data_IF_942720171739
#
_entry.id   IF_942720171739
#
_cell.length_a   1.000
_cell.length_b   1.000
_cell.length_c   1.000
_cell.angle_alpha   90.00
_cell.angle_beta   90.00
_cell.angle_gamma   90.00
#
_symmetry.space_group_name_H-M   'P 1'
#
loop_
_entity.id
_entity.type
_entity.pdbx_description
1 polymer ?
#
# COMPACT_ATOMS: atom_id res chain seq x y z
N UNK A 1 -32.54 5.48 17.00
CA UNK A 1 -32.40 3.97 15.90
C UNK A 1 -31.23 4.11 15.04
N UNK A 2 -29.75 4.19 14.86
CA UNK A 2 -29.07 4.06 14.02
C UNK A 2 -28.94 3.18 13.20
N UNK A 3 -29.73 1.99 12.22
CA UNK A 3 -28.86 1.34 11.25
C UNK A 3 -27.65 1.18 10.55
N UNK A 4 -26.51 0.85 11.02
CA UNK A 4 -25.48 0.74 10.65
C UNK A 4 -25.38 -0.86 9.69
N UNK A 5 -25.89 -0.90 7.94
CA UNK A 5 -25.71 -1.59 7.36
C UNK A 5 -24.36 -2.12 6.76
N UNK A 6 -23.60 -3.02 7.58
CA UNK A 6 -22.18 -3.82 7.24
C UNK A 6 -22.63 -4.72 6.02
N UNK A 7 -22.21 -4.04 5.18
CA UNK A 7 -21.82 -4.49 3.72
C UNK A 7 -20.75 -5.29 3.77
N UNK A 8 -20.40 -6.42 3.42
CA UNK A 8 -19.20 -7.14 3.51
C UNK A 8 -19.23 -8.40 5.08
N UNK A 9 -19.01 -9.44 4.61
CA UNK A 9 -18.63 -10.59 5.42
C UNK A 9 -17.03 -10.12 5.67
N UNK A 10 -16.39 -9.38 6.63
CA UNK A 10 -15.14 -9.58 7.30
C UNK A 10 -15.34 -10.78 7.89
N UNK A 11 -15.08 -12.11 8.00
CA UNK A 11 -14.38 -13.25 8.31
C UNK A 11 -14.51 -12.99 9.82
N UNK A 12 -15.41 -13.39 10.77
CA UNK A 12 -15.25 -12.85 11.95
C UNK A 12 -14.30 -13.99 12.97
N UNK A 13 -13.59 -14.69 12.49
CA UNK A 13 -12.47 -15.09 12.66
C UNK A 13 -11.16 -14.53 12.71
N UNK A 14 -11.18 -13.07 11.49
CA UNK A 14 -10.34 -12.27 11.72
C UNK A 14 -10.18 -11.10 12.59
N UNK A 15 -11.66 -11.18 12.60
CA UNK A 15 -11.95 -9.73 13.39
C UNK A 15 -11.17 -10.13 15.41
N UNK A 16 -11.06 -11.67 15.46
CA UNK A 16 -10.96 -12.38 16.84
C UNK A 16 -9.66 -12.41 16.85
N UNK A 17 -8.67 -12.69 15.76
CA UNK A 17 -7.33 -12.89 15.79
C UNK A 17 -6.87 -11.58 15.83
N UNK A 18 -7.53 -10.43 15.42
CA UNK A 18 -6.90 -9.00 15.41
C UNK A 18 -6.86 -8.61 17.10
N UNK A 19 -7.91 -8.94 17.86
CA UNK A 19 -8.44 -8.14 19.14
C UNK A 19 -7.35 -9.35 20.05
N UNK A 20 -6.95 -10.75 19.66
CA UNK A 20 -6.06 -11.32 20.36
C UNK A 20 -4.46 -11.09 20.49
N UNK A 21 -3.71 -10.29 19.67
CA UNK A 21 -2.52 -9.93 19.73
C UNK A 21 -2.57 -8.56 18.80
N UNK A 22 -2.61 -7.78 19.59
CA UNK A 22 -2.41 -6.27 18.96
C UNK A 22 -1.02 -5.99 19.07
N UNK A 23 0.39 -6.82 19.37
CA UNK A 23 1.71 -6.76 19.11
C UNK A 23 1.52 -6.98 17.76
N UNK A 24 1.13 -7.96 17.16
CA UNK A 24 1.29 -8.99 16.11
C UNK A 24 0.71 -8.05 15.03
N UNK A 25 -0.46 -7.70 15.42
CA UNK A 25 -1.13 -6.85 14.67
C UNK A 25 -0.49 -5.06 14.43
N UNK A 26 0.49 -5.15 15.20
CA UNK A 26 1.33 -3.57 14.80
C UNK A 26 1.68 -3.50 13.78
N UNK A 27 2.07 -4.85 12.96
CA UNK A 27 2.66 -4.43 11.46
C UNK A 27 1.20 -4.57 10.21
N UNK A 28 0.25 -3.99 11.18
CA UNK A 28 -1.05 -4.04 9.93
C UNK A 28 -1.54 -2.66 9.83
N UNK A 29 -1.10 -2.16 10.79
CA UNK A 29 -2.04 -0.58 10.55
C UNK A 29 -1.28 0.64 9.89
N UNK A 30 -2.20 0.45 8.73
CA UNK A 30 -1.43 1.40 7.42
C UNK A 30 -2.42 2.27 8.15
N UNK A 31 -1.29 3.71 7.07
CA UNK A 31 -2.10 4.89 7.45
C UNK A 31 -3.00 5.10 6.62
N UNK A 32 -4.31 6.14 5.99
CA UNK A 32 -5.03 6.31 5.23
C UNK A 32 -4.94 6.62 4.16
N UNK A 33 -3.79 7.52 4.66
CA UNK A 33 -2.88 7.41 2.98
C UNK A 33 -2.36 6.45 1.88
N UNK A 34 -1.79 5.62 3.31
CA UNK A 34 -0.96 4.25 2.69
C UNK A 34 -2.05 3.23 1.76
N UNK A 35 -2.87 3.27 2.79
CA UNK A 35 -4.26 2.56 2.14
C UNK A 35 -4.78 3.06 0.89
N UNK A 36 -4.60 4.37 0.45
CA UNK A 36 -5.34 4.92 -0.49
C UNK A 36 -4.18 4.72 -1.72
N UNK A 37 -2.85 5.17 -1.16
CA UNK A 37 -1.72 4.63 -2.49
C UNK A 37 -1.78 3.27 -2.57
N UNK A 38 -2.07 2.00 -1.59
CA UNK A 38 -2.24 0.55 -2.10
C UNK A 38 -3.38 0.69 -2.98
N UNK A 39 -4.02 1.07 -3.04
CA UNK A 39 -5.93 0.90 -3.69
C UNK A 39 -5.75 1.32 -5.25
N UNK A 40 -4.75 2.31 -5.30
CA UNK A 40 -4.41 3.00 -6.42
C UNK A 40 -3.88 2.00 -7.64
N UNK A 41 -3.01 1.14 -6.97
CA UNK A 41 -2.25 0.22 -7.54
C UNK A 41 -3.10 -0.93 -8.04
N UNK A 42 -2.91 -0.72 -9.72
CA UNK A 42 -3.52 -2.54 -9.48
C UNK A 42 -2.92 -3.67 -9.51
N UNK A 43 -3.55 -4.82 -9.72
CA UNK A 43 -3.03 -6.49 -9.86
C UNK A 43 -1.98 -6.38 -10.98
N UNK A 44 -0.40 -6.82 -10.82
CA UNK A 44 0.71 -6.38 -11.56
C UNK A 44 0.90 -5.57 -12.19
N UNK A 45 0.44 -4.40 -11.95
CA UNK A 45 0.84 -3.04 -12.46
C UNK A 45 2.14 -2.46 -12.36
N UNK A 46 2.67 -2.15 -12.86
CA UNK A 46 4.00 -1.09 -12.25
C UNK A 46 4.22 -0.10 -12.18
N UNK A 47 4.45 0.45 -11.25
CA UNK A 47 4.31 2.36 -10.89
C UNK A 47 5.05 3.03 -10.17
N UNK A 48 5.40 4.33 -10.34
CA UNK A 48 6.42 5.07 -10.55
C UNK A 48 5.76 6.17 -9.26
N UNK A 49 6.43 7.08 -8.30
CA UNK A 49 6.41 7.69 -7.50
C UNK A 49 5.76 8.99 -8.01
N UNK A 50 5.78 9.13 -9.87
CA UNK A 50 5.21 10.20 -10.19
C UNK A 50 4.11 10.32 -10.74
N UNK A 51 3.63 8.47 -11.11
CA UNK A 51 2.53 8.54 -11.26
C UNK A 51 1.48 8.18 -10.17
N UNK A 52 1.75 7.55 -8.98
CA UNK A 52 1.45 7.79 -7.98
C UNK A 52 0.90 9.01 -7.08
N UNK A 53 1.43 9.95 -7.43
CA UNK A 53 1.76 11.75 -6.73
C UNK A 53 0.33 11.97 -7.61
N UNK A 54 0.36 11.84 -9.12
CA UNK A 54 -0.88 12.19 -9.52
C UNK A 54 -2.06 11.85 -9.31
N UNK A 55 -2.02 10.21 -9.34
CA UNK A 55 -3.23 9.78 -9.06
C UNK A 55 -4.22 9.92 -7.31
N UNK A 56 -3.04 10.34 -6.38
CA UNK A 56 -3.51 10.09 -5.05
C UNK A 56 -3.51 11.70 -5.05
N UNK A 57 -2.84 12.61 -5.70
CA UNK A 57 -2.55 14.04 -5.54
C UNK A 57 -2.01 14.36 -3.85
N UNK A 58 -0.66 13.78 -4.24
CA UNK A 58 0.75 13.68 -3.00
C UNK A 58 1.57 14.45 -4.31
N UNK A 59 2.54 15.15 -3.23
CA UNK A 59 3.99 15.63 -3.81
C UNK A 59 4.98 14.13 -3.82
N UNK A 60 5.46 13.94 -5.10
CA UNK A 60 6.09 12.77 -5.51
C UNK A 60 6.93 12.67 -4.45
N UNK A 61 7.71 13.18 -3.33
CA UNK A 61 8.54 13.04 -2.14
C UNK A 61 7.85 12.35 -1.41
N UNK A 62 6.31 12.61 -1.24
CA UNK A 62 5.40 11.90 -0.29
C UNK A 62 5.09 10.66 -0.92
N UNK A 63 4.42 10.50 -1.59
CA UNK A 63 4.37 9.53 -2.58
C UNK A 63 5.37 8.32 -2.79
N UNK A 64 6.66 8.85 -2.76
CA UNK A 64 8.31 7.78 -2.82
C UNK A 64 7.78 7.41 -1.03
N UNK A 65 7.55 8.53 -0.21
CA UNK A 65 7.71 7.87 0.86
C UNK A 65 7.11 6.91 1.52
N UNK A 66 6.08 6.80 0.52
CA UNK A 66 4.44 6.40 0.73
C UNK A 66 4.93 4.79 0.18
N UNK A 67 5.42 4.86 -1.03
CA UNK A 67 5.62 3.58 -1.43
C UNK A 67 6.78 2.47 -1.00
N UNK A 68 8.18 3.42 -0.41
CA UNK A 68 9.41 3.05 0.35
C UNK A 68 8.54 2.40 1.32
N UNK A 69 8.18 2.73 2.10
CA UNK A 69 7.51 2.37 3.60
C UNK A 69 6.38 0.87 2.99
N UNK A 70 5.50 0.74 2.36
CA UNK A 70 4.46 -0.36 1.65
C UNK A 70 6.01 -1.12 0.92
N UNK A 71 6.87 -0.99 0.66
CA UNK A 71 7.62 -2.31 0.08
C UNK A 71 8.33 -2.60 1.07
N UNK A 72 9.19 -2.00 2.38
CA UNK A 72 9.51 -2.37 3.50
C UNK A 72 8.41 -3.08 4.33
N UNK A 73 6.97 -2.85 4.55
CA UNK A 73 6.03 -3.65 4.83
C UNK A 73 5.87 -4.63 4.05
N UNK A 74 5.89 -5.13 3.00
CA UNK A 74 6.58 -6.36 2.26
C UNK A 74 4.79 -6.34 1.35
N UNK A 75 3.85 -4.93 0.87
CA UNK A 75 3.10 -5.10 0.16
C UNK A 75 3.28 -4.61 -1.08
N UNK A 76 4.57 -4.11 -1.47
CA UNK A 76 5.03 -3.72 -2.93
C UNK A 76 6.50 -4.39 -2.83
N UNK A 77 6.84 -4.92 -4.06
CA UNK A 77 8.17 -5.18 -4.59
C UNK A 77 8.62 -3.92 -5.29
N UNK A 78 9.83 -3.68 -4.74
CA UNK A 78 10.65 -2.55 -5.48
C UNK A 78 11.85 -2.61 -7.09
N UNK A 79 11.73 -2.60 -7.99
CA UNK A 79 12.80 -2.50 -8.62
C UNK A 79 13.55 -1.10 -8.85
N UNK A 80 14.69 -0.90 -9.27
CA UNK A 80 15.75 -0.10 -9.90
C UNK A 80 15.73 0.07 -10.96
N UNK A 81 15.79 1.01 -11.87
CA UNK A 81 16.06 1.12 -13.59
C UNK A 81 16.97 2.65 -13.57
N UNK A 82 18.20 1.97 -14.18
CA UNK A 82 19.31 3.10 -14.59
C UNK A 82 18.73 3.98 -15.57
N UNK A 83 18.31 5.52 -15.66
CA UNK A 83 18.00 6.51 -16.88
C UNK A 83 19.48 6.63 -17.50
N UNK A 84 19.38 6.21 -19.03
CA UNK A 84 19.92 7.01 -19.81
C UNK A 84 21.22 7.74 -20.05
N UNK A 85 20.74 8.65 -19.68
CA UNK A 85 21.14 10.00 -19.15
C UNK A 85 21.24 10.50 -17.43
N UNK A 86 21.75 9.46 -17.04
CA UNK A 86 22.09 9.26 -15.65
C UNK A 86 21.24 9.49 -14.26
N UNK A 87 20.93 8.47 -13.28
CA UNK A 87 19.53 9.11 -12.37
C UNK A 87 19.42 7.45 -12.34
N UNK A 88 17.87 7.60 -11.25
CA UNK A 88 17.82 6.08 -11.03
C UNK A 88 16.35 6.11 -10.71
N UNK A 89 15.40 5.34 -11.82
CA UNK A 89 14.17 5.67 -11.40
C UNK A 89 13.42 4.05 -10.91
N UNK A 90 12.51 4.04 -9.88
CA UNK A 90 12.09 3.57 -8.84
C UNK A 90 10.59 2.70 -9.14
N UNK A 91 10.64 1.53 -9.57
CA UNK A 91 9.41 0.98 -10.23
C UNK A 91 8.50 0.28 -9.19
N UNK A 92 7.83 0.33 -8.74
CA UNK A 92 6.72 -0.25 -7.53
C UNK A 92 5.80 -1.27 -7.93
N UNK A 93 5.39 -2.99 -7.62
CA UNK A 93 4.29 -3.33 -7.96
C UNK A 93 3.55 -4.14 -6.70
N UNK A 94 2.69 -4.55 -6.50
CA UNK A 94 1.94 -5.63 -5.66
C UNK A 94 2.41 -6.86 -5.51
N UNK A 95 2.75 -7.38 -4.21
CA UNK A 95 3.17 -8.73 -4.10
C UNK A 95 1.72 -9.28 -4.38
N UNK A 96 1.52 -10.21 -5.14
CA UNK A 96 0.44 -11.05 -5.05
C UNK A 96 0.42 -11.73 -3.46
N UNK A 97 -0.66 -12.11 -3.10
CA UNK A 97 -1.05 -12.62 -1.68
C UNK A 97 -1.03 -14.22 -2.66
N UNK A 98 0.66 -15.09 -1.69
CA UNK A 98 0.45 -16.32 -2.09
C UNK A 98 -0.59 -17.32 -1.95
#
# INVERSE_FOLDING_TARGET
>A
MGKFGVKGDLNHNLVAEAQRDPHQVKWLKLSKTQLRVLDSIEQGEEVTAQLISKRCDLSPSWASSNLRSLNERCYLTRRHIGLDCGGMEFHYRRLMPL
#
